data_IF_670170297286
#
_entry.id   IF_670170297286
#
_cell.length_a   1.000
_cell.length_b   1.000
_cell.length_c   1.000
_cell.angle_alpha   90.00
_cell.angle_beta   90.00
_cell.angle_gamma   90.00
#
_symmetry.space_group_name_H-M   'P 1'
#
loop_
_entity.id
_entity.type
_entity.pdbx_description
1 polymer ?
#
# COMPACT_ATOMS: atom_id res chain seq x y z
N UNK A 1 0.57 -0.82 21.70
CA UNK A 1 0.77 0.84 20.26
C UNK A 1 0.84 0.53 19.06
N UNK A 2 -0.42 1.30 18.61
CA UNK A 2 -0.56 0.83 17.01
C UNK A 2 0.29 1.28 16.42
N UNK A 3 0.45 0.75 15.17
CA UNK A 3 1.51 1.04 13.96
C UNK A 3 0.62 0.83 12.59
N UNK A 4 1.02 1.73 11.90
CA UNK A 4 0.28 2.18 10.67
C UNK A 4 1.01 0.98 9.59
N UNK A 5 0.13 -0.04 8.72
CA UNK A 5 0.82 -0.18 7.91
C UNK A 5 0.46 -0.19 6.69
N UNK A 6 1.30 0.41 5.71
CA UNK A 6 1.31 1.20 4.34
C UNK A 6 1.50 0.28 3.17
N UNK A 7 0.09 -0.30 2.99
CA UNK A 7 0.40 -1.29 2.12
C UNK A 7 0.28 -0.13 0.62
N UNK A 8 1.30 -0.53 -0.50
CA UNK A 8 1.76 -0.05 -1.35
C UNK A 8 1.90 -1.35 -2.39
N UNK A 9 1.07 -1.07 -4.08
CA UNK A 9 1.24 -2.49 -4.48
C UNK A 9 2.38 -2.10 -5.39
N UNK A 10 3.42 -3.27 -5.68
CA UNK A 10 4.57 -3.25 -6.49
C UNK A 10 5.62 -2.75 -5.61
N UNK A 11 6.89 -2.94 -6.79
CA UNK A 11 8.12 -2.55 -5.58
C UNK A 11 8.60 -1.03 -5.54
N UNK A 12 8.07 -0.19 -4.28
CA UNK A 12 8.66 0.42 -3.99
C UNK A 12 9.90 0.71 -4.51
N UNK A 13 11.00 0.53 -4.66
CA UNK A 13 12.11 0.73 -5.18
C UNK A 13 12.32 1.43 -6.44
N UNK A 14 11.36 0.61 -7.27
CA UNK A 14 10.99 1.32 -8.62
C UNK A 14 11.34 2.99 -8.50
N UNK A 15 11.76 3.81 -9.68
CA UNK A 15 11.83 5.19 -10.35
C UNK A 15 10.35 5.85 -10.65
N UNK A 16 9.69 5.79 -9.83
CA UNK A 16 8.19 6.21 -10.50
C UNK A 16 7.79 7.45 -9.76
N UNK A 17 6.92 8.21 -9.99
CA UNK A 17 6.37 9.35 -9.18
C UNK A 17 6.21 9.10 -7.93
N UNK A 18 4.92 8.22 -8.34
CA UNK A 18 3.81 7.47 -6.85
C UNK A 18 5.01 7.71 -6.14
N UNK A 19 5.84 6.25 -5.80
CA UNK A 19 7.10 5.52 -5.01
C UNK A 19 7.71 6.83 -4.33
N UNK A 20 8.05 7.45 -5.03
CA UNK A 20 9.07 9.10 -4.68
C UNK A 20 7.84 9.49 -3.36
N UNK A 21 6.51 9.73 -3.76
CA UNK A 21 5.58 10.24 -2.13
C UNK A 21 5.83 8.92 -1.24
N UNK A 22 5.67 7.80 -1.41
CA UNK A 22 5.26 7.12 -0.65
C UNK A 22 6.84 6.62 0.39
N UNK A 23 7.95 6.57 0.21
CA UNK A 23 8.90 6.75 0.51
C UNK A 23 9.42 8.09 1.41
N UNK A 24 9.11 8.98 1.11
CA UNK A 24 9.12 10.35 1.41
C UNK A 24 8.13 10.42 2.80
N UNK A 25 6.83 10.12 2.34
CA UNK A 25 5.96 9.88 3.81
C UNK A 25 5.98 8.72 4.44
N UNK A 26 6.57 7.42 4.48
CA UNK A 26 7.60 6.59 5.26
C UNK A 26 8.42 7.47 6.41
N UNK A 27 9.30 8.10 5.69
CA UNK A 27 10.17 8.52 6.18
C UNK A 27 10.25 9.50 7.26
N UNK A 28 9.12 10.28 6.62
CA UNK A 28 8.36 11.56 7.50
C UNK A 28 7.66 10.71 8.87
N UNK A 29 6.86 9.96 9.03
CA UNK A 29 6.76 8.78 9.65
C UNK A 29 7.30 8.70 10.90
N UNK A 30 8.71 7.97 10.47
CA UNK A 30 9.54 7.64 10.97
C UNK A 30 10.22 8.88 11.84
N UNK A 31 10.14 9.91 11.35
CA UNK A 31 11.14 10.89 11.79
C UNK A 31 10.05 11.75 13.05
N UNK A 32 8.74 11.72 12.85
CA UNK A 32 7.64 12.09 13.86
C UNK A 32 7.45 10.94 15.19
N UNK A 33 8.56 10.41 14.99
CA UNK A 33 7.97 8.92 15.70
C UNK A 33 6.78 7.98 16.13
N UNK A 34 5.81 8.24 14.47
CA UNK A 34 5.14 7.48 14.07
C UNK A 34 5.41 6.25 13.85
N UNK A 35 5.46 5.05 14.23
CA UNK A 35 5.43 3.37 13.48
C UNK A 35 4.77 3.28 12.61
N UNK A 36 5.09 3.41 11.07
CA UNK A 36 4.83 3.51 9.90
C UNK A 36 5.59 2.09 8.95
N UNK A 37 5.02 0.73 9.10
CA UNK A 37 5.41 0.01 8.09
C UNK A 37 5.39 -0.28 6.74
N UNK A 38 6.29 -0.28 6.11
CA UNK A 38 5.93 -0.79 4.27
C UNK A 38 5.77 -1.82 4.26
N UNK A 39 3.78 -2.27 3.45
CA UNK A 39 3.65 -3.38 3.24
C UNK A 39 3.35 -4.10 1.85
N UNK A 40 4.30 -4.69 1.23
CA UNK A 40 4.45 -4.87 -0.30
C UNK A 40 2.87 -5.34 -0.66
N UNK A 41 2.13 -5.37 -1.93
CA UNK A 41 1.36 -5.83 -2.69
C UNK A 41 1.71 -5.95 -3.82
N UNK A 42 0.91 -7.12 -4.56
CA UNK A 42 1.14 -7.50 -6.04
C UNK A 42 1.01 -6.29 -6.86
N UNK A 43 1.65 -6.29 -7.69
CA UNK A 43 1.95 -4.95 -8.42
C UNK A 43 0.48 -4.79 -9.96
N UNK A 44 0.09 -5.63 -10.06
CA UNK A 44 -1.06 -5.81 -11.24
C UNK A 44 -2.46 -4.81 -11.25
N UNK A 45 -2.21 -3.97 -9.73
CA UNK A 45 -3.02 -2.74 -9.67
C UNK A 45 -3.04 -1.75 -10.57
N UNK A 46 -3.80 -1.10 -11.11
CA UNK A 46 -5.64 -1.18 -10.83
C UNK A 46 -6.47 -2.03 -11.42
N UNK A 47 -5.81 -3.40 -12.17
CA UNK A 47 -6.24 -4.46 -12.90
C UNK A 47 -5.66 -5.14 -12.41
N UNK A 48 -5.75 -5.99 -10.97
CA UNK A 48 -5.13 -6.94 -10.43
C UNK A 48 -6.13 -8.28 -11.48
N UNK A 49 -4.92 -9.17 -11.62
CA UNK A 49 -5.72 -10.72 -11.59
C UNK A 49 -6.55 -11.40 -10.30
N UNK A 50 -7.69 -12.20 -10.71
CA UNK A 50 -7.83 -13.26 -9.05
C UNK A 50 -7.32 -13.45 -8.60
N UNK A 51 -5.96 -13.79 -9.03
CA UNK A 51 -4.79 -14.67 -8.00
C UNK A 51 -4.23 -13.55 -7.31
N UNK A 52 -3.87 -12.44 -7.82
CA UNK A 52 -3.61 -11.12 -6.74
C UNK A 52 -4.46 -10.98 -5.89
N UNK A 53 -5.63 -10.92 -5.93
CA UNK A 53 -6.50 -10.19 -5.06
C UNK A 53 -6.59 -11.25 -4.08
N UNK A 54 -6.46 -12.55 -4.27
CA UNK A 54 -6.24 -13.81 -3.19
C UNK A 54 -5.09 -13.70 -2.41
N UNK A 55 -4.11 -13.40 -3.03
CA UNK A 55 -2.66 -12.78 -2.43
C UNK A 55 -3.08 -11.66 -1.27
N UNK A 56 -3.64 -10.82 -1.93
CA UNK A 56 -3.92 -9.34 -1.27
C UNK A 56 -4.72 -9.79 0.49
N UNK A 57 -5.59 -10.48 -0.20
CA UNK A 57 -6.25 -11.10 1.50
C UNK A 57 -5.42 -11.89 2.15
N UNK A 58 -4.60 -12.86 2.01
CA UNK A 58 -3.81 -13.39 2.02
C UNK A 58 -2.65 -13.20 3.03
N UNK A 59 -2.19 -11.55 2.33
CA UNK A 59 -1.44 -10.67 3.34
C UNK A 59 -2.13 -9.87 4.22
N UNK A 60 -2.78 -9.84 3.77
CA UNK A 60 -3.96 -8.89 5.35
C UNK A 60 -3.87 -9.61 6.13
N UNK A 61 -4.64 -11.01 5.94
CA UNK A 61 -4.65 -12.07 7.55
C UNK A 61 -3.35 -12.17 8.04
N UNK A 62 -2.21 -12.31 7.08
CA UNK A 62 -1.14 -12.79 7.88
C UNK A 62 -0.56 -11.25 8.90
N UNK A 63 -0.14 -10.05 7.86
CA UNK A 63 0.30 -9.13 8.40
C UNK A 63 -0.57 -8.03 9.34
N UNK A 64 -1.74 -8.19 9.23
CA UNK A 64 -2.30 -7.08 9.85
C UNK A 64 -2.71 -7.46 11.20
N UNK A 65 -2.85 -7.13 12.42
CA UNK A 65 -3.86 -7.56 13.73
C UNK A 65 -5.08 -5.94 13.63
N UNK A 66 -5.67 -6.47 15.00
CA UNK A 66 -7.15 -5.46 15.16
C UNK A 66 -6.93 -4.30 15.46
N UNK A 67 -4.98 -4.00 16.04
CA UNK A 67 -5.03 -2.66 16.82
C UNK A 67 -3.43 -1.91 15.70
N UNK A 68 -3.99 -2.55 14.39
CA UNK A 68 -3.03 -1.67 13.27
C UNK A 68 -4.16 -0.83 12.69
N UNK A 69 -3.40 0.18 11.83
CA UNK A 69 -4.19 0.92 10.68
C UNK A 69 -3.46 0.55 9.61
N UNK A 70 -4.55 0.34 8.73
CA UNK A 70 -3.85 -0.21 7.20
C UNK A 70 -4.17 1.33 6.55
N UNK A 71 -3.04 1.70 6.11
CA UNK A 71 -3.18 2.84 4.87
C UNK A 71 -2.69 1.89 3.87
N UNK A 72 -3.69 2.76 2.77
CA UNK A 72 -3.65 1.74 1.05
C UNK A 72 -3.54 2.67 0.04
N UNK A 73 -2.19 2.53 -0.55
CA UNK A 73 -2.23 3.51 -1.29
C UNK A 73 -3.10 3.59 -2.54
N UNK A 74 -3.86 4.67 -3.26
CA UNK A 74 -4.78 4.26 -3.72
C UNK A 74 -5.07 3.87 -5.40
N UNK A 75 -4.12 2.76 -5.65
CA UNK A 75 -3.39 2.58 -7.09
C UNK A 75 -4.26 0.81 -6.70
N UNK A 76 -4.28 0.69 -5.07
CA UNK A 76 -5.07 -0.61 -5.01
C UNK A 76 -6.49 -0.56 -4.51
N UNK A 77 -6.41 0.51 -4.29
CA UNK A 77 -8.52 0.68 -5.05
C UNK A 77 -8.80 0.96 -5.94
N UNK A 78 -8.26 1.54 -7.05
CA UNK A 78 -8.48 2.01 -8.10
C UNK A 78 -9.09 3.72 -7.66
N UNK A 79 -8.29 4.90 -8.22
CA UNK A 79 -9.22 5.49 -8.73
C UNK A 79 -10.23 5.08 -9.73
N UNK A 80 -11.54 5.10 -9.85
CA UNK A 80 -12.27 5.25 -10.95
C UNK A 80 -11.68 5.82 -11.96
N UNK A 81 -11.29 4.81 -13.15
CA UNK A 81 -11.28 5.44 -14.20
C UNK A 81 -12.34 6.24 -14.51
N UNK A 82 -11.80 7.71 -14.45
CA UNK A 82 -12.70 8.81 -15.26
C UNK A 82 -13.22 8.42 -16.39
N UNK A 83 -14.45 7.99 -17.01
CA UNK A 83 -14.55 7.64 -18.16
C UNK A 83 -14.77 9.15 -19.15
N UNK A 84 -13.35 9.29 -19.92
CA UNK A 84 -13.06 10.13 -20.82
C UNK A 84 -14.02 9.58 -21.71
N UNK A 85 -15.10 10.00 -21.80
CA UNK A 85 -16.02 9.99 -22.94
C UNK A 85 -17.17 10.63 -22.78
#
# INVERSE_FOLDING_TARGET
MRRIVFAIPGDLRARTGGYGYDRRLLAEFARRGVAAVHLALPGGFPHPTAAEEAAVAEIFERELTVDDVALIDGLAYGAPVGTKM
#
